data_IF_617846131107
#
_entry.id   IF_617846131107
#
_cell.length_a   1.000
_cell.length_b   1.000
_cell.length_c   1.000
_cell.angle_alpha   90.00
_cell.angle_beta   90.00
_cell.angle_gamma   90.00
#
_symmetry.space_group_name_H-M   'P 1'
#
loop_
_entity.id
_entity.type
_entity.pdbx_description
1 polymer ?
#
# COMPACT_ATOMS: atom_id res chain seq x y z
N UNK A 1 -4.21 4.93 1.20
CA UNK A 1 -5.33 4.12 1.77
C UNK A 1 -5.74 3.03 0.71
N UNK A 2 -6.41 3.44 -0.12
CA UNK A 2 -7.16 2.48 -1.41
C UNK A 2 -5.77 1.23 -1.71
N UNK A 3 -4.37 1.77 -1.75
CA UNK A 3 -3.68 0.71 -2.26
C UNK A 3 -3.89 -0.33 -0.80
N UNK A 4 -3.77 -0.10 -0.40
CA UNK A 4 -3.72 -1.03 1.08
C UNK A 4 -4.86 -1.91 0.87
N UNK A 5 -5.88 -1.23 1.07
CA UNK A 5 -6.86 -2.52 1.05
C UNK A 5 -7.09 -2.91 -0.60
N UNK A 6 -6.70 -2.47 -1.64
CA UNK A 6 -6.75 -3.44 -2.71
C UNK A 6 -5.89 -4.61 -2.51
N UNK A 7 -4.43 -4.34 -1.87
CA UNK A 7 -3.68 -4.95 -1.77
C UNK A 7 -3.96 -6.54 -0.87
N UNK A 8 -4.55 -6.48 0.50
CA UNK A 8 -5.88 -7.20 1.21
C UNK A 8 -6.42 -7.50 0.60
N UNK A 9 -7.36 -7.21 0.18
CA UNK A 9 -8.55 -7.91 -1.05
C UNK A 9 -7.99 -8.90 -1.91
N UNK A 10 -7.23 -8.50 -2.54
CA UNK A 10 -6.13 -9.54 -3.38
C UNK A 10 -5.27 -10.92 -2.72
N UNK A 11 -5.44 -10.48 -1.19
CA UNK A 11 -4.74 -11.88 -0.55
C UNK A 11 -5.84 -12.35 -0.18
N UNK A 12 -6.87 -11.90 0.50
CA UNK A 12 -7.90 -12.49 0.53
C UNK A 12 -9.25 -13.42 -0.07
N UNK A 13 -8.79 -12.70 -0.94
CA UNK A 13 -9.78 -13.15 -2.15
C UNK A 13 -9.09 -13.18 -3.87
N UNK A 14 -8.20 -14.61 -3.81
CA UNK A 14 -6.48 -14.80 -4.84
C UNK A 14 -7.08 -15.21 -5.93
N UNK A 15 -8.76 -15.06 -6.04
CA UNK A 15 -9.04 -15.77 -7.25
C UNK A 15 -10.28 -14.72 -8.02
N UNK A 16 -10.64 -13.87 -7.26
CA UNK A 16 -11.71 -12.86 -7.65
C UNK A 16 -11.13 -11.84 -8.66
N UNK A 17 -9.80 -11.17 -8.42
CA UNK A 17 -9.10 -10.26 -9.16
C UNK A 17 -8.25 -10.68 -10.67
N UNK A 18 -8.24 -9.63 -11.59
CA UNK A 18 -6.88 -10.45 -12.18
C UNK A 18 -6.02 -9.51 -12.11
N UNK A 19 -5.97 -8.59 -12.19
CA UNK A 19 -4.85 -7.79 -11.48
C UNK A 19 -4.74 -6.65 -10.71
N UNK A 20 -3.75 -5.73 -9.63
CA UNK A 20 -3.96 -4.50 -8.98
C UNK A 20 -3.00 -4.05 -9.53
N UNK A 21 -3.04 -2.39 -9.86
CA UNK A 21 -2.68 -1.61 -9.79
C UNK A 21 -3.06 -0.33 -8.42
N UNK A 22 -1.54 -0.45 -7.79
CA UNK A 22 -2.20 0.82 -6.71
C UNK A 22 -0.91 1.56 -6.61
N UNK A 23 -1.27 2.71 -5.93
CA UNK A 23 -0.56 3.41 -5.37
C UNK A 23 0.09 3.93 -3.97
N UNK A 24 1.28 4.11 -3.70
CA UNK A 24 1.85 4.05 -2.80
C UNK A 24 0.75 3.19 -1.51
N UNK A 25 0.70 2.05 -1.26
CA UNK A 25 0.26 1.12 -0.61
C UNK A 25 0.56 1.09 0.84
N UNK A 26 0.04 1.42 1.97
CA UNK A 26 0.38 0.90 3.30
C UNK A 26 0.44 -0.87 3.42
N UNK A 27 1.13 -1.20 4.53
CA UNK A 27 1.61 -2.42 4.55
C UNK A 27 0.33 -3.31 6.02
N UNK A 28 0.44 -2.19 7.06
CA UNK A 28 -0.29 -1.90 7.90
C UNK A 28 -0.65 -0.87 8.40
N UNK A 29 -1.88 -1.26 9.60
CA UNK A 29 -3.17 0.51 9.25
C UNK A 29 -2.14 0.90 10.53
N UNK A 30 -1.14 -0.11 11.72
CA UNK A 30 -0.21 0.38 12.69
C UNK A 30 0.39 1.36 12.75
N UNK A 31 1.71 0.67 11.39
CA UNK A 31 2.94 1.28 11.18
C UNK A 31 2.34 2.81 10.15
N UNK A 32 0.89 2.83 9.25
CA UNK A 32 0.76 4.37 9.18
C UNK A 32 0.39 4.96 9.85
N UNK A 33 -0.24 4.62 10.74
CA UNK A 33 -1.06 5.96 12.13
C UNK A 33 -0.07 6.20 12.45
N UNK A 34 1.51 5.06 13.12
CA UNK A 34 2.57 5.81 13.62
C UNK A 34 3.05 7.22 12.82
N UNK A 35 3.49 6.23 11.42
CA UNK A 35 3.92 7.66 10.68
C UNK A 35 3.54 8.94 10.63
N UNK A 36 1.96 8.64 10.66
CA UNK A 36 0.70 9.94 10.21
C UNK A 36 1.30 10.76 11.57
N UNK A 37 1.25 10.50 12.60
CA UNK A 37 1.37 11.13 13.76
C UNK A 37 2.64 11.86 13.63
N UNK A 38 3.56 10.78 13.46
CA UNK A 38 4.69 11.61 13.14
C UNK A 38 5.23 12.64 12.17
N UNK A 39 4.28 12.66 11.25
CA UNK A 39 4.19 13.55 10.20
C UNK A 39 3.39 14.93 10.43
N UNK A 40 2.77 15.04 12.08
CA UNK A 40 1.65 15.73 11.83
C UNK A 40 2.36 16.23 13.59
N UNK A 41 3.07 15.76 14.35
CA UNK A 41 3.61 16.44 15.49
C UNK A 41 4.74 16.20 15.79
N UNK A 42 5.56 17.74 15.93
CA UNK A 42 6.87 17.89 16.50
C UNK A 42 7.13 16.91 17.64
N UNK A 43 5.94 16.61 18.87
CA UNK A 43 6.36 16.54 20.19
C UNK A 43 5.59 14.88 20.57
N UNK A 44 6.04 14.13 19.77
CA UNK A 44 5.71 12.67 19.51
C UNK A 44 6.50 12.07 21.31
N UNK A 45 5.00 11.47 21.92
CA UNK A 45 6.07 10.55 22.49
C UNK A 45 5.40 9.44 22.44
N UNK A 46 5.16 8.07 22.52
CA UNK A 46 4.75 6.97 22.98
C UNK A 46 3.41 6.56 23.48
N UNK A 47 3.17 7.47 24.11
CA UNK A 47 1.47 7.62 24.67
C UNK A 47 0.72 8.49 24.12
N UNK A 48 0.88 9.50 23.21
CA UNK A 48 0.29 9.96 22.22
C UNK A 48 -0.44 8.99 21.38
N UNK A 49 0.94 8.24 20.72
CA UNK A 49 0.30 6.97 19.96
C UNK A 49 -0.30 5.96 20.36
N UNK A 50 0.26 5.57 22.01
CA UNK A 50 -1.31 5.33 22.39
C UNK A 50 -3.08 5.53 22.29
N UNK A 51 -2.50 6.94 23.05
CA UNK A 51 -3.91 7.48 23.06
C UNK A 51 -4.81 7.53 21.85
N UNK A 52 -4.39 7.62 20.56
CA UNK A 52 -4.89 7.70 19.07
C UNK A 52 -5.58 6.07 18.92
N UNK A 53 -4.80 5.32 19.43
CA UNK A 53 -5.12 3.59 18.86
C UNK A 53 -6.26 3.50 20.27
N UNK A 54 -6.38 3.99 21.48
CA UNK A 54 -7.56 4.04 22.57
C UNK A 54 -8.69 4.92 21.70
N UNK A 55 -8.29 5.86 20.90
CA UNK A 55 -9.83 6.67 20.52
C UNK A 55 -9.97 5.62 19.31
N UNK A 56 -9.17 5.13 18.57
CA UNK A 56 -9.67 4.20 17.51
C UNK A 56 -10.42 3.25 18.14
N UNK A 57 -9.65 2.65 18.78
CA UNK A 57 -10.68 1.48 19.11
C UNK A 57 -12.19 1.96 20.12
N UNK A 58 -12.51 3.20 20.84
CA UNK A 58 -13.41 3.22 20.92
C UNK A 58 -14.45 3.90 20.44
N UNK A 59 -13.99 4.30 18.65
CA UNK A 59 -14.91 4.91 17.73
C UNK A 59 -15.28 3.34 16.84
N UNK A 60 -14.61 2.96 16.85
CA UNK A 60 -15.11 1.63 15.43
C UNK A 60 -14.68 0.09 16.00
N UNK A 61 -14.33 -0.25 17.31
CA UNK A 61 -14.00 -1.43 17.74
C UNK A 61 -12.71 -1.97 17.40
N UNK A 62 -11.90 -1.19 16.56
CA UNK A 62 -10.63 -1.79 15.74
C UNK A 62 -9.80 -2.19 16.64
N UNK A 63 -9.00 -3.43 17.16
CA UNK A 63 -7.56 -3.41 17.28
C UNK A 63 -6.51 -3.50 16.68
N UNK A 64 -5.25 -2.72 17.32
CA UNK A 64 -3.78 -2.72 16.89
C UNK A 64 -3.20 -4.54 16.33
N UNK A 65 -3.30 -4.45 15.21
CA UNK A 65 -2.76 -5.43 14.48
C UNK A 65 -3.77 -6.16 13.46
N UNK A 66 -5.06 -5.71 13.93
CA UNK A 66 -6.52 -6.29 12.78
C UNK A 66 -6.16 -6.04 11.72
N UNK A 67 -5.56 -4.72 10.79
CA UNK A 67 -5.32 -4.29 9.57
C UNK A 67 -4.26 -4.42 8.99
N UNK A 68 -3.63 -5.71 8.48
CA UNK A 68 -2.73 -5.40 8.05
C UNK A 68 -2.25 -6.29 6.45
N UNK A 69 -2.25 -5.41 5.69
CA UNK A 69 -2.81 -5.45 4.42
C UNK A 69 -1.24 -6.57 3.91
N UNK A 70 0.11 -6.35 5.01
CA UNK A 70 1.25 -7.73 3.93
C UNK A 70 0.61 -8.96 4.34
N UNK A 71 0.21 -9.18 5.50
CA UNK A 71 -0.26 -10.32 6.03
C UNK A 71 -0.97 -10.96 5.33
N UNK A 72 -1.87 -10.56 4.42
CA UNK A 72 -2.73 -11.40 3.91
C UNK A 72 -2.21 -11.26 2.14
N UNK A 73 -0.93 -10.33 1.78
CA UNK A 73 -0.47 -10.16 0.58
C UNK A 73 0.38 -11.52 -0.14
N UNK A 74 0.67 -12.55 0.86
CA UNK A 74 1.47 -13.21 0.75
C UNK A 74 0.15 -14.80 0.06
N UNK A 75 -0.85 -14.55 0.33
CA UNK A 75 -2.07 -15.12 -0.40
C UNK A 75 -2.35 -14.81 -1.93
N UNK A 76 -1.81 -13.74 -2.31
CA UNK A 76 -2.73 -13.11 -3.45
C UNK A 76 -1.94 -14.25 -4.98
N UNK A 77 -2.30 -14.23 -5.94
CA UNK A 77 -1.82 -14.73 -7.18
C UNK A 77 -1.84 -14.06 -8.26
N UNK A 78 -2.84 -12.86 -8.42
CA UNK A 78 -2.68 -11.91 -9.50
C UNK A 78 -1.67 -10.88 -9.72
N UNK A 79 -1.38 -10.36 -10.85
CA UNK A 79 -0.54 -9.33 -10.98
C UNK A 79 -0.26 -8.50 -9.95
N UNK A 80 0.71 -7.65 -9.91
CA UNK A 80 0.87 -7.05 -9.04
C UNK A 80 1.26 -5.88 -9.37
N UNK A 81 0.83 -3.96 -9.80
CA UNK A 81 2.19 -2.84 -10.16
C UNK A 81 1.73 -1.90 -8.65
N UNK A 82 2.77 -1.73 -8.38
CA UNK A 82 2.83 -0.52 -6.96
C UNK A 82 3.73 0.64 -8.13
N UNK A 83 3.07 1.98 -7.81
CA UNK A 83 4.30 3.05 -8.05
C UNK A 83 4.10 4.04 -6.57
N UNK A 84 5.34 4.35 -6.51
CA UNK A 84 5.66 4.76 -5.03
C UNK A 84 6.71 6.05 -5.56
N UNK A 85 6.24 7.03 -4.58
CA UNK A 85 7.68 7.85 -4.89
C UNK A 85 8.64 7.85 -3.92
N UNK A 86 9.62 8.40 -3.42
CA UNK A 86 10.72 8.02 -3.51
C UNK A 86 11.35 8.54 -1.84
N UNK A 87 10.07 10.03 -1.69
CA UNK A 87 10.39 10.67 -0.50
C UNK A 87 8.71 10.68 0.39
N UNK A 88 8.45 9.96 -0.03
CA UNK A 88 6.46 9.87 0.55
C UNK A 88 6.73 9.52 1.77
N UNK A 89 6.68 10.51 2.83
CA UNK A 89 6.52 10.35 4.42
C UNK A 89 5.35 10.24 5.22
N UNK A 90 4.55 10.30 4.45
CA UNK A 90 3.13 9.74 5.22
C UNK A 90 3.21 7.81 4.73
N UNK A 91 3.28 7.28 4.08
CA UNK A 91 3.76 5.98 3.56
C UNK A 91 4.93 5.71 3.28
N UNK A 92 5.95 5.60 3.67
CA UNK A 92 7.26 5.83 3.55
C UNK A 92 7.54 4.44 2.07
N UNK A 93 8.40 4.59 1.61
CA UNK A 93 8.41 3.35 0.24
C UNK A 93 8.79 2.29 0.66
N UNK A 94 9.47 1.77 2.00
CA UNK A 94 9.86 0.83 2.53
C UNK A 94 7.87 -0.55 3.02
N UNK A 95 7.15 0.09 3.22
CA UNK A 95 6.17 -0.63 3.05
C UNK A 95 5.67 -1.48 1.54
N UNK A 96 5.89 -0.71 0.41
CA UNK A 96 5.65 -1.49 -0.91
C UNK A 96 6.86 -2.11 -0.78
N UNK A 97 8.13 -2.06 -0.41
CA UNK A 97 9.13 -2.74 -0.62
C UNK A 97 8.94 -3.86 -0.24
N UNK A 98 8.52 -4.24 1.23
CA UNK A 98 7.77 -5.15 2.45
C UNK A 98 6.77 -6.26 1.66
N UNK A 99 5.62 -4.87 0.91
CA UNK A 99 4.23 -5.62 -0.07
C UNK A 99 5.29 -6.88 -1.11
N UNK A 100 5.92 -6.24 -1.89
CA UNK A 100 6.56 -6.88 -2.72
C UNK A 100 7.47 -8.13 -2.60
N UNK A 101 7.81 -8.09 -1.25
CA UNK A 101 8.89 -9.17 -1.00
C UNK A 101 7.90 -10.10 0.14
N UNK A 102 7.06 -10.15 0.06
CA UNK A 102 6.13 -10.52 0.78
C UNK A 102 4.80 -11.16 -0.09
N UNK A 103 4.45 -10.94 -1.02
CA UNK A 103 3.50 -10.78 -2.11
C UNK A 103 3.36 -12.14 -2.88
N UNK A 104 2.43 -12.97 -2.49
CA UNK A 104 2.29 -14.16 -3.01
C UNK A 104 2.59 -14.71 -4.57
N UNK A 105 1.95 -13.57 -5.43
CA UNK A 105 1.81 -13.35 -7.05
C UNK A 105 3.10 -13.43 -7.48
N UNK A 106 3.46 -14.76 -8.72
CA UNK A 106 4.80 -14.40 -9.25
C UNK A 106 4.99 -12.90 -10.06
N UNK A 107 4.19 -12.15 -10.62
CA UNK A 107 3.65 -11.47 -11.60
C UNK A 107 4.05 -9.36 -10.27
N UNK A 108 5.04 -9.61 -10.16
CA UNK A 108 5.00 -8.48 -9.22
C UNK A 108 6.22 -7.16 -9.77
N UNK A 109 5.81 -5.88 -9.58
CA UNK A 109 6.09 -4.80 -10.16
C UNK A 109 6.13 -3.75 -8.84
N UNK A 110 7.19 -2.85 -8.84
CA UNK A 110 7.41 -1.76 -8.20
C UNK A 110 8.15 -0.50 -9.15
N UNK A 111 7.49 0.54 -9.40
CA UNK A 111 8.23 1.59 -10.09
C UNK A 111 8.28 2.64 -8.86
N UNK A 112 9.66 2.74 -8.97
CA UNK A 112 10.07 4.12 -8.05
C UNK A 112 9.95 5.15 -9.01
N UNK A 113 9.62 6.32 -8.18
CA UNK A 113 10.13 7.90 -8.63
C UNK A 113 9.99 8.85 -7.90
N UNK A 114 10.64 10.01 -8.12
CA UNK A 114 11.00 11.13 -7.81
C UNK A 114 10.05 11.64 -7.04
N UNK A 115 9.28 12.03 -6.13
CA UNK A 115 8.19 12.74 -5.67
C UNK A 115 7.93 11.95 -4.39
N UNK A 116 7.10 12.78 -3.37
CA UNK A 116 6.76 12.73 -2.35
C UNK A 116 4.77 11.96 -2.30
N UNK A 117 3.88 12.16 -1.16
CA UNK A 117 2.59 11.70 -1.16
C UNK A 117 1.93 12.19 -2.36
N UNK A 118 2.16 13.45 -2.40
CA UNK A 118 1.27 14.25 -3.01
C UNK A 118 1.59 14.70 -4.40
N UNK A 119 2.97 14.54 -4.54
CA UNK A 119 3.66 14.89 -5.76
C UNK A 119 2.54 14.63 -6.95
N UNK A 120 3.00 15.46 -8.04
CA UNK A 120 2.34 14.71 -9.80
C UNK A 120 3.18 13.57 -9.71
N UNK A 121 2.46 12.59 -10.48
CA UNK A 121 2.89 11.16 -10.63
C UNK A 121 3.35 11.56 -12.14
N UNK A 122 4.84 11.10 -12.64
CA UNK A 122 5.32 11.42 -13.52
C UNK A 122 4.43 10.62 -14.74
N UNK A 123 4.58 11.13 -16.22
CA UNK A 123 4.25 10.31 -17.37
C UNK A 123 4.16 8.40 -17.12
N UNK A 124 6.06 8.52 -16.76
CA UNK A 124 6.13 7.14 -16.87
C UNK A 124 5.35 6.33 -15.59
N UNK A 125 4.65 6.73 -15.14
CA UNK A 125 3.90 5.94 -14.07
C UNK A 125 2.43 5.96 -14.94
N UNK A 126 1.92 6.75 -15.27
CA UNK A 126 0.84 6.98 -16.10
C UNK A 126 1.05 5.40 -17.17
N UNK A 127 1.70 5.50 -17.57
CA UNK A 127 2.29 4.95 -19.39
C UNK A 127 2.33 3.31 -18.79
N UNK A 128 3.15 3.31 -17.83
CA UNK A 128 3.47 1.65 -17.05
C UNK A 128 2.46 1.32 -16.78
N UNK A 129 1.46 2.00 -15.46
CA UNK A 129 0.49 1.54 -15.52
C UNK A 129 -1.24 1.17 -16.52
N UNK A 130 -0.56 2.02 -17.81
CA UNK A 130 -1.89 1.82 -18.48
C UNK A 130 -1.52 0.67 -18.94
N UNK A 131 -0.07 0.17 -19.39
CA UNK A 131 0.11 -0.81 -20.07
C UNK A 131 0.44 -2.18 -19.47
N UNK A 132 0.33 -1.95 -17.85
CA UNK A 132 -0.15 -3.34 -16.94
C UNK A 132 -1.94 -3.21 -17.07
N UNK A 133 -2.34 -2.33 -17.14
CA UNK A 133 -4.39 -3.09 -17.37
C UNK A 133 -4.29 -3.53 -18.56
N UNK A 134 -3.72 -2.95 -19.54
CA UNK A 134 -3.75 -3.72 -21.02
C UNK A 134 -3.50 -5.21 -21.11
N UNK A 135 -2.29 -5.38 -20.12
CA UNK A 135 -1.72 -6.94 -20.19
C UNK A 135 -3.25 -7.42 -19.21
N UNK A 136 -3.37 -6.78 -18.27
CA UNK A 136 -4.21 -7.85 -17.51
C UNK A 136 -5.52 -7.89 -17.91
N UNK A 137 -6.03 -6.99 -18.47
CA UNK A 137 -7.43 -6.95 -18.89
C UNK A 137 -7.84 -7.38 -20.41
N UNK A 138 -6.65 -6.87 -21.18
CA UNK A 138 -6.84 -7.74 -22.56
C UNK A 138 -5.90 -8.49 -23.25
N UNK A 139 -5.03 -9.10 -22.41
CA UNK A 139 -3.83 -9.69 -22.58
C UNK A 139 -2.90 -9.33 -23.40
N UNK A 140 -3.28 -8.01 -23.85
CA UNK A 140 -1.87 -7.63 -24.73
C UNK A 140 -0.62 -7.05 -23.69
N UNK A 141 0.81 -8.01 -24.34
CA UNK A 141 2.14 -8.12 -24.09
C UNK A 141 2.70 -6.85 -25.53
N UNK A 142 3.07 -6.05 -24.84
CA UNK A 142 4.06 -5.28 -25.61
C UNK A 142 5.54 -5.91 -25.93
#
# INVERSE_FOLDING_TARGET
>A
MGGGVSVMYAGKHPNDIVGIGCDAPFGSLDDFESNFVHLISRQINENLIAKVWELIHQKTGLVKGEIEPIRDAQNAKAPLFIGHGESDKLVPISHSEKIIAAYGGQEKQLLRFRGDHNSYRPDIYRDQLCAFYKKVLLGITN
#
